data_IF_693531493970
#
_entry.id   IF_693531493970
#
_cell.length_a   1.000
_cell.length_b   1.000
_cell.length_c   1.000
_cell.angle_alpha   90.00
_cell.angle_beta   90.00
_cell.angle_gamma   90.00
#
_symmetry.space_group_name_H-M   'P 1'
#
loop_
_entity.id
_entity.type
_entity.pdbx_description
1 polymer ?
#
# COMPACT_ATOMS: atom_id res chain seq x y z
N UNK A 1 18.71 9.00 -5.56
CA UNK A 1 17.48 8.85 -6.16
C UNK A 1 16.47 7.52 -6.07
N UNK A 2 15.31 7.52 -5.23
CA UNK A 2 14.91 6.95 -4.72
C UNK A 2 13.76 6.02 -4.96
N UNK A 3 12.62 5.41 -5.22
CA UNK A 3 11.43 4.87 -5.88
C UNK A 3 10.49 4.12 -5.20
N UNK A 4 9.16 4.84 -5.11
CA UNK A 4 7.85 4.17 -4.67
C UNK A 4 7.08 4.04 -5.55
N UNK A 5 6.49 2.85 -5.33
CA UNK A 5 6.05 2.36 -6.72
C UNK A 5 4.49 1.98 -5.35
N UNK A 6 2.84 2.58 -5.77
CA UNK A 6 1.61 2.12 -5.06
C UNK A 6 0.47 1.44 -6.26
N UNK A 7 -0.20 0.69 -5.69
CA UNK A 7 -1.23 0.45 -6.58
C UNK A 7 -2.66 1.52 -5.83
N UNK A 8 -2.73 2.17 -6.92
CA UNK A 8 -3.65 3.35 -5.97
C UNK A 8 -5.08 3.26 -7.11
N UNK A 9 -6.76 4.28 -6.52
CA UNK A 9 -7.67 4.42 -7.27
C UNK A 9 -7.65 5.03 -8.57
N UNK A 10 -8.05 4.30 -9.46
CA UNK A 10 -7.85 5.73 -10.62
C UNK A 10 -9.15 6.80 -10.46
N UNK A 11 -9.91 6.79 -9.47
CA UNK A 11 -10.48 7.81 -9.10
C UNK A 11 -9.99 8.60 -8.50
N UNK A 12 -8.72 8.60 -7.93
CA UNK A 12 -8.14 9.65 -7.19
C UNK A 12 -7.19 10.00 -7.84
N UNK A 13 -7.33 11.76 -7.38
CA UNK A 13 -7.07 13.19 -8.17
C UNK A 13 -5.86 13.51 -7.64
N UNK A 14 -4.65 13.94 -8.17
CA UNK A 14 -3.15 14.15 -8.47
C UNK A 14 -2.70 14.37 -6.96
N UNK A 15 -3.11 15.58 -6.37
CA UNK A 15 -3.12 15.67 -5.43
C UNK A 15 -2.87 15.10 -3.96
N UNK A 16 -3.87 13.68 -4.52
CA UNK A 16 -4.29 13.10 -2.87
C UNK A 16 -3.15 11.70 -3.43
N UNK A 17 -2.55 11.98 -4.36
CA UNK A 17 -1.37 10.17 -4.60
C UNK A 17 -0.39 10.87 -4.21
N UNK A 18 -0.08 11.89 -3.91
CA UNK A 18 1.16 12.61 -3.25
C UNK A 18 1.04 12.87 -1.94
N UNK A 19 -0.11 13.01 -1.23
CA UNK A 19 -0.13 12.90 -0.17
C UNK A 19 -0.34 11.53 0.28
N UNK A 20 -0.70 10.15 -0.42
CA UNK A 20 -1.21 9.10 0.03
C UNK A 20 0.36 8.70 0.01
N UNK A 21 1.49 9.22 -1.09
CA UNK A 21 2.94 8.50 -1.24
C UNK A 21 3.44 9.02 0.07
N UNK A 22 3.41 10.79 0.11
CA UNK A 22 3.87 11.27 1.74
C UNK A 22 3.89 10.38 3.11
N UNK A 23 2.41 9.79 3.48
CA UNK A 23 1.97 9.11 4.41
C UNK A 23 2.21 7.53 4.26
N UNK A 24 2.67 7.08 2.87
CA UNK A 24 3.50 5.94 3.26
C UNK A 24 4.80 5.86 3.75
N UNK A 25 5.81 6.53 2.88
CA UNK A 25 6.84 7.07 3.48
C UNK A 25 7.12 6.90 4.51
N UNK A 26 6.46 7.97 5.41
CA UNK A 26 6.43 8.11 6.99
C UNK A 26 5.88 6.93 7.34
N UNK A 27 4.83 5.76 7.15
CA UNK A 27 4.69 4.97 7.68
C UNK A 27 5.87 3.86 7.88
N UNK A 28 6.37 3.81 6.82
CA UNK A 28 7.25 2.87 6.69
C UNK A 28 8.96 3.44 7.18
N UNK A 29 8.63 4.45 7.74
CA UNK A 29 9.76 4.79 8.65
C UNK A 29 10.69 5.81 7.75
N UNK A 30 10.44 6.40 6.36
CA UNK A 30 11.60 6.49 5.44
C UNK A 30 11.34 8.17 6.46
N UNK A 31 12.34 8.43 7.26
CA UNK A 31 12.48 9.74 7.27
C UNK A 31 13.52 11.08 6.56
N UNK A 32 13.58 12.01 6.25
CA UNK A 32 14.18 13.40 6.13
C UNK A 32 14.34 13.40 4.59
N UNK A 33 12.84 12.53 3.68
CA UNK A 33 12.87 12.22 2.09
C UNK A 33 12.92 13.93 1.57
N UNK A 34 13.01 14.05 0.23
CA UNK A 34 12.90 15.51 -0.38
C UNK A 34 12.28 15.38 -2.02
N UNK A 35 11.89 16.44 -2.04
CA UNK A 35 11.59 16.17 -3.81
C UNK A 35 10.67 15.44 -4.23
N UNK A 36 9.32 14.31 -3.53
CA UNK A 36 8.26 13.47 -4.12
C UNK A 36 8.01 14.08 -4.84
N UNK A 37 7.89 13.23 -5.95
CA UNK A 37 7.21 13.50 -7.25
C UNK A 37 6.58 12.57 -7.86
N UNK A 38 5.60 12.45 -8.74
CA UNK A 38 5.10 12.15 -9.44
C UNK A 38 5.59 11.45 -10.48
N UNK A 39 5.55 10.01 -11.41
CA UNK A 39 6.69 10.12 -12.70
C UNK A 39 5.40 9.18 -13.64
N UNK A 40 4.98 8.50 -12.92
CA UNK A 40 4.42 7.67 -14.00
C UNK A 40 2.92 6.95 -13.50
N UNK A 41 2.25 6.43 -14.57
CA UNK A 41 0.71 5.96 -13.60
C UNK A 41 0.83 5.10 -15.04
N UNK A 42 0.61 3.68 -14.44
CA UNK A 42 0.20 2.92 -15.53
C UNK A 42 -1.57 1.89 -15.43
N UNK A 43 -2.07 1.13 -16.16
CA UNK A 43 -3.25 0.59 -15.80
C UNK A 43 -2.54 -0.61 -15.44
N UNK A 44 -3.63 -0.97 -14.54
CA UNK A 44 -3.32 -2.76 -14.00
C UNK A 44 -4.34 -3.33 -14.84
N UNK A 45 -4.55 -5.14 -14.58
CA UNK A 45 -5.58 -5.83 -14.77
C UNK A 45 -7.10 -4.92 -14.18
N UNK A 46 -7.14 -4.04 -13.33
CA UNK A 46 -8.69 -3.56 -13.12
C UNK A 46 -8.95 -2.44 -13.51
N UNK A 47 -9.91 -2.13 -13.93
CA UNK A 47 -10.55 -0.70 -14.70
C UNK A 47 -10.31 0.82 -13.00
N UNK A 48 -10.28 -0.57 -11.82
CA UNK A 48 -10.72 0.34 -10.45
C UNK A 48 -9.24 1.05 -10.01
N UNK A 49 -8.01 0.15 -10.24
CA UNK A 49 -6.71 0.46 -9.56
C UNK A 49 -5.43 0.76 -11.10
N UNK A 50 -5.31 1.39 -10.96
CA UNK A 50 -3.45 1.63 -11.42
C UNK A 50 -2.26 2.02 -10.72
N UNK A 51 -1.34 1.53 -10.94
CA UNK A 51 -0.02 1.47 -10.58
C UNK A 51 0.37 2.75 -10.55
N UNK A 52 0.98 3.30 -9.51
CA UNK A 52 1.64 4.25 -9.61
C UNK A 52 2.91 4.67 -9.10
N UNK A 53 3.92 5.46 -9.95
CA UNK A 53 5.37 5.32 -9.58
C UNK A 53 5.59 7.10 -9.14
N UNK A 54 6.33 7.29 -7.88
CA UNK A 54 6.77 7.79 -7.80
C UNK A 54 8.57 7.84 -7.45
N UNK A 55 9.15 9.49 -7.62
CA UNK A 55 10.53 9.49 -7.03
C UNK A 55 10.46 10.37 -5.88
N UNK A 56 11.78 9.97 -4.86
CA UNK A 56 11.96 10.66 -3.82
C UNK A 56 13.54 10.98 -3.58
N UNK A 57 14.22 12.23 -2.49
CA UNK A 57 15.38 11.78 -2.59
C UNK A 57 15.53 11.13 -0.97
N UNK A 58 16.32 10.80 -0.44
CA UNK A 58 17.17 10.32 1.10
C UNK A 58 18.52 10.94 1.07
N UNK A 59 18.67 11.31 1.62
CA UNK A 59 20.29 11.26 2.90
C UNK A 59 20.76 10.16 2.67
N UNK A 60 21.63 9.74 2.36
CA UNK A 60 22.72 8.43 1.96
C UNK A 60 22.42 7.88 3.35
N UNK A 61 22.25 8.07 4.25
CA UNK A 61 22.20 7.48 5.81
C UNK A 61 21.24 6.16 5.88
N UNK A 62 19.88 6.52 4.77
CA UNK A 62 18.63 5.51 5.25
C UNK A 62 18.84 4.38 4.86
N UNK A 63 19.05 3.50 5.04
CA UNK A 63 19.28 1.82 4.22
C UNK A 63 17.82 1.53 4.14
N UNK A 64 16.61 1.48 4.85
CA UNK A 64 15.19 1.57 4.58
C UNK A 64 15.05 1.84 3.10
N UNK A 65 14.90 0.70 1.69
CA UNK A 65 14.15 0.97 0.92
C UNK A 65 12.48 0.65 1.20
N UNK A 66 11.66 1.62 0.54
CA UNK A 66 10.39 1.02 0.32
C UNK A 66 10.43 0.13 -0.56
N UNK A 67 9.64 -1.16 0.38
CA UNK A 67 9.71 -2.39 -0.62
C UNK A 67 8.66 -2.13 -1.70
N UNK A 68 8.41 -2.91 -2.64
CA UNK A 68 7.60 -2.52 -4.07
C UNK A 68 6.59 -4.15 -4.05
N UNK A 69 6.00 -3.65 -3.32
CA UNK A 69 4.61 -4.54 -2.96
C UNK A 69 3.46 -3.65 -3.82
N UNK A 70 3.41 -4.74 -5.00
CA UNK A 70 2.30 -4.88 -5.74
C UNK A 70 0.97 -5.27 -4.93
N UNK A 71 -0.10 -4.55 -4.58
CA UNK A 71 -0.90 -5.00 -4.32
C UNK A 71 -1.93 -5.68 -5.32
N UNK A 72 -1.76 -5.51 -6.26
CA UNK A 72 -2.82 -5.78 -7.52
C UNK A 72 -2.10 -7.12 -7.84
N UNK A 73 -0.84 -7.31 -7.61
CA UNK A 73 -0.76 -8.85 -7.80
C UNK A 73 -0.68 -9.80 -6.38
N UNK A 74 -0.95 -9.48 -4.99
CA UNK A 74 -1.03 -9.65 -4.14
C UNK A 74 -2.79 -10.14 -4.04
N UNK A 75 -3.21 -9.39 -4.56
CA UNK A 75 -4.77 -9.96 -4.79
C UNK A 75 -4.88 -10.61 -5.75
N UNK A 76 -4.15 -10.99 -6.77
CA UNK A 76 -4.61 -11.89 -7.50
C UNK A 76 -4.07 -13.29 -7.21
N UNK A 77 -3.29 -13.83 -6.34
CA UNK A 77 -2.87 -14.70 -5.58
C UNK A 77 -3.51 -15.05 -4.73
N UNK A 78 -4.45 -14.22 -3.67
CA UNK A 78 -5.54 -14.66 -2.69
C UNK A 78 -6.64 -15.06 -3.25
N UNK A 79 -6.84 -16.44 -2.68
CA UNK A 79 -8.74 -17.40 -2.94
C UNK A 79 -9.65 -15.81 -2.62
N UNK A 80 -10.31 -17.02 -3.21
CA UNK A 80 -12.05 -15.67 -2.76
C UNK A 80 -12.27 -15.70 -1.19
N UNK A 81 -11.77 -16.98 -0.78
CA UNK A 81 -12.00 -16.70 0.67
C UNK A 81 -11.28 -15.79 1.72
N UNK A 82 -10.24 -15.82 0.93
CA UNK A 82 -8.87 -14.50 1.51
C UNK A 82 -9.48 -13.19 1.17
N UNK A 83 -9.80 -13.32 -0.08
CA UNK A 83 -10.20 -11.56 -0.63
C UNK A 83 -11.62 -11.42 0.56
N UNK A 84 -12.50 -12.06 0.50
CA UNK A 84 -13.59 -11.71 1.42
C UNK A 84 -12.95 -11.16 2.62
N UNK A 85 -12.36 -12.47 3.28
CA UNK A 85 -11.64 -11.70 4.48
C UNK A 85 -11.37 -10.15 4.98
N UNK A 86 -10.38 -10.47 3.87
CA UNK A 86 -9.59 -8.80 3.56
C UNK A 86 -10.53 -7.80 3.31
N UNK A 87 -11.57 -8.14 2.47
CA UNK A 87 -12.61 -6.86 2.38
C UNK A 87 -13.28 -6.44 3.67
N UNK A 88 -13.77 -7.20 4.55
CA UNK A 88 -14.16 -7.49 5.79
C UNK A 88 -13.58 -6.42 6.65
N UNK A 89 -12.24 -5.96 6.61
CA UNK A 89 -11.89 -4.79 7.19
C UNK A 89 -11.78 -3.63 6.96
N UNK A 90 -12.66 -3.33 6.38
CA UNK A 90 -12.95 -1.88 5.74
C UNK A 90 -14.14 -1.80 6.39
N UNK A 91 -14.90 -2.82 6.64
CA UNK A 91 -16.10 -2.32 7.40
C UNK A 91 -15.73 -2.27 8.97
N UNK A 92 -14.45 -1.60 9.79
CA UNK A 92 -14.36 -1.57 10.92
C UNK A 92 -13.61 -3.50 11.25
N UNK A 93 -13.45 -3.72 10.61
CA UNK A 93 -12.66 -5.18 11.40
C UNK A 93 -11.04 -5.02 12.06
N UNK A 94 -11.00 -5.73 13.02
CA UNK A 94 -9.75 -5.37 13.56
C UNK A 94 -8.13 -6.58 12.84
N UNK A 95 -7.72 -6.42 12.60
CA UNK A 95 -6.62 -7.05 11.80
C UNK A 95 -6.33 -8.64 12.74
N UNK A 96 -6.75 -9.54 12.25
CA UNK A 96 -6.94 -11.14 13.19
C UNK A 96 -5.51 -11.61 12.95
N UNK A 97 -5.30 -12.41 13.81
CA UNK A 97 -3.89 -13.07 13.88
C UNK A 97 -3.72 -14.13 12.39
N UNK A 98 -5.20 -14.77 11.94
CA UNK A 98 -5.04 -15.30 10.67
C UNK A 98 -4.83 -14.44 9.62
N UNK A 99 -4.99 -13.05 9.27
CA UNK A 99 -5.02 -12.19 8.40
C UNK A 99 -3.60 -11.78 8.42
N UNK A 100 -2.92 -11.75 9.42
CA UNK A 100 -1.86 -11.50 9.82
C UNK A 100 -0.77 -12.33 9.09
N UNK A 101 -1.04 -13.31 9.64
CA UNK A 101 -0.22 -14.65 9.01
C UNK A 101 -0.33 -14.90 7.75
N UNK A 102 -1.67 -14.85 7.01
CA UNK A 102 -1.55 -14.18 5.66
C UNK A 102 -1.25 -13.68 4.99
N UNK A 103 -1.08 -12.45 5.59
CA UNK A 103 -0.27 -11.26 4.81
C UNK A 103 1.28 -11.76 4.41
N UNK A 104 1.81 -12.43 5.88
CA UNK A 104 3.02 -12.22 6.20
C UNK A 104 4.00 -13.14 5.16
N UNK A 105 2.70 -14.27 5.28
CA UNK A 105 3.20 -15.70 4.12
C UNK A 105 3.16 -15.18 2.70
N UNK A 106 2.85 -14.15 1.92
CA UNK A 106 2.11 -13.97 0.74
C UNK A 106 3.19 -12.99 0.53
N UNK A 107 3.37 -11.57 1.54
CA UNK A 107 3.84 -10.23 0.92
C UNK A 107 5.24 -10.28 1.67
N UNK A 108 5.20 -11.01 2.98
CA UNK A 108 6.64 -10.82 4.14
C UNK A 108 5.78 -10.13 5.32
N UNK A 109 6.86 -9.92 6.25
CA UNK A 109 6.73 -9.28 7.38
C UNK A 109 6.58 -7.69 7.40
N UNK A 110 7.63 -6.91 6.70
CA UNK A 110 7.72 -6.02 5.78
C UNK A 110 6.95 -5.16 5.87
N UNK A 111 5.57 -6.06 5.43
CA UNK A 111 3.94 -5.86 4.70
C UNK A 111 3.51 -4.58 5.44
N UNK A 112 3.44 -5.11 6.99
CA UNK A 112 3.05 -3.99 7.93
C UNK A 112 3.94 -2.92 8.43
N UNK A 113 3.31 -2.07 8.77
CA UNK A 113 3.79 -0.63 9.00
C UNK A 113 3.14 -0.47 10.51
N UNK A 114 4.36 -0.42 11.37
CA UNK A 114 4.51 -0.24 13.37
C UNK A 114 3.63 1.60 13.32
N UNK A 115 2.37 0.99 13.96
CA UNK A 115 1.74 2.50 14.85
C UNK A 115 2.63 2.90 16.03
N UNK A 116 2.42 4.16 16.78
CA UNK A 116 2.80 4.59 17.26
C UNK A 116 3.10 4.11 18.67
N UNK A 117 2.10 3.63 19.34
CA UNK A 117 2.63 2.09 20.62
C UNK A 117 3.20 0.95 19.66
N UNK A 118 3.71 0.83 18.68
CA UNK A 118 4.47 0.10 18.25
C UNK A 118 3.81 -1.47 17.21
N UNK A 119 2.77 -1.02 17.22
CA UNK A 119 2.08 -2.22 17.08
C UNK A 119 1.60 -2.53 15.56
N UNK A 120 1.72 -3.55 15.21
CA UNK A 120 1.47 -4.03 13.66
C UNK A 120 0.25 -3.46 13.07
N UNK A 121 0.22 -2.62 11.56
CA UNK A 121 -1.33 -2.23 11.20
C UNK A 121 -1.10 -1.92 10.00
N UNK A 122 -1.96 -2.13 8.79
CA UNK A 122 -1.87 -2.48 7.37
C UNK A 122 -1.41 -1.02 7.48
N UNK A 123 -0.70 -0.83 6.00
CA UNK A 123 -0.44 0.29 5.37
C UNK A 123 -1.82 1.24 4.98
N UNK A 124 -1.80 2.46 4.93
CA UNK A 124 -2.65 3.14 4.82
C UNK A 124 -2.85 3.17 3.19
N UNK A 125 -2.25 3.08 2.02
CA UNK A 125 -2.64 3.14 0.61
C UNK A 125 -3.08 1.58 0.67
N UNK A 126 -3.01 0.00 1.39
CA UNK A 126 -3.21 -1.11 1.42
C UNK A 126 -4.92 -0.83 1.76
N UNK A 127 -5.14 -0.16 2.79
CA UNK A 127 -5.94 0.29 3.39
C UNK A 127 -7.20 1.31 2.12
N UNK A 128 -6.66 1.96 1.47
CA UNK A 128 -7.22 2.07 0.27
C UNK A 128 -7.63 1.23 -0.54
N UNK A 129 -6.38 0.42 -1.33
CA UNK A 129 -6.78 -0.36 -2.38
C UNK A 129 -8.03 -1.20 -1.83
N UNK A 130 -8.11 -1.55 -0.69
CA UNK A 130 -8.75 -2.93 -0.44
C UNK A 130 -10.31 -1.72 -0.05
N UNK A 131 -10.52 -0.62 0.48
CA UNK A 131 -11.68 -0.21 0.14
C UNK A 131 -12.23 0.12 -0.99
N UNK A 132 -11.01 0.34 -1.97
CA UNK A 132 -11.23 0.59 -3.70
C UNK A 132 -12.37 -0.53 -4.43
N UNK A 133 -11.52 -2.22 -3.99
CA UNK A 133 -12.34 -3.04 -4.35
C UNK A 133 -13.19 -3.34 -3.27
N UNK A 134 -13.95 -2.83 -2.20
CA UNK A 134 -14.77 -3.23 -1.67
C UNK A 134 -16.30 -2.77 -2.50
N UNK A 135 -16.02 -1.57 -2.97
CA UNK A 135 -16.92 -0.57 -3.29
C UNK A 135 -16.81 -0.42 -4.57
N UNK A 136 -16.10 -0.51 -5.70
CA UNK A 136 -15.90 -1.21 -7.19
C UNK A 136 -16.22 -3.00 -7.11
N UNK A 137 -17.80 -3.13 -7.39
CA UNK A 137 -17.79 -4.33 -7.48
C UNK A 137 -17.40 -5.01 -9.06
N UNK A 138 -16.72 -6.09 -8.97
CA UNK A 138 -16.85 -6.44 -10.25
C UNK A 138 -18.09 -7.45 -10.99
#
# INVERSE_FOLDING_TARGET
>A
MCRLVLDLPTACPPHDLLDIAATELNERGTRGWTNLELRTTQTTGTALVRRVTFTYWTPATTTLHPQRISYHTLWAHLENTDRTALLNLTAGGTVSLAITRLLTRTAGSSFFVRDPAGDHRLPTSFRIFLHTMAHGRF
#
